data_IF_225076020200
#
_entry.id   IF_225076020200
#
_cell.length_a   1.000
_cell.length_b   1.000
_cell.length_c   1.000
_cell.angle_alpha   90.00
_cell.angle_beta   90.00
_cell.angle_gamma   90.00
#
_symmetry.space_group_name_H-M   'P 1'
#
loop_
_entity.id
_entity.type
_entity.pdbx_description
1 polymer ?
#
# COMPACT_ATOMS: atom_id res chain seq x y z
N UNK A 1 -4.75 -90.26 41.52
CA UNK A 1 -4.45 -89.55 39.89
C UNK A 1 -6.05 -89.18 39.62
N UNK A 2 -6.39 -87.96 40.21
CA UNK A 2 -6.98 -86.63 39.68
C UNK A 2 -6.49 -85.60 39.81
N UNK A 3 -6.19 -84.55 38.88
CA UNK A 3 -7.25 -82.99 39.64
C UNK A 3 -6.18 -82.59 38.32
N UNK A 4 -6.74 -81.94 36.82
CA UNK A 4 -6.62 -80.63 36.47
C UNK A 4 -6.72 -79.63 36.62
N UNK A 5 -5.72 -79.04 37.32
CA UNK A 5 -6.11 -77.75 38.03
C UNK A 5 -5.97 -76.52 36.14
N UNK A 6 -6.37 -76.72 35.38
CA UNK A 6 -6.63 -75.62 34.54
C UNK A 6 -6.70 -73.93 35.16
N UNK A 7 -5.35 -73.50 34.92
CA UNK A 7 -4.94 -72.06 35.77
C UNK A 7 -5.84 -71.01 35.16
N UNK A 8 -6.97 -70.95 35.89
CA UNK A 8 -7.65 -70.04 35.29
C UNK A 8 -7.66 -68.52 35.55
N UNK A 9 -6.31 -68.25 35.88
CA UNK A 9 -5.53 -66.59 35.87
C UNK A 9 -4.03 -66.41 35.24
N UNK A 10 -3.93 -68.04 34.27
CA UNK A 10 -3.03 -67.50 33.08
C UNK A 10 -3.27 -65.88 32.22
N UNK A 11 -3.24 -64.60 32.83
CA UNK A 11 -3.45 -63.74 32.04
C UNK A 11 -2.50 -63.49 30.84
N UNK A 12 -2.89 -64.26 29.47
CA UNK A 12 -1.70 -63.78 28.44
C UNK A 12 -1.11 -62.84 28.52
N UNK A 13 -0.01 -62.37 27.98
CA UNK A 13 0.58 -61.44 28.06
C UNK A 13 0.59 -60.50 27.14
N UNK A 14 -0.71 -61.14 26.00
CA UNK A 14 -1.14 -59.89 24.87
C UNK A 14 -2.23 -58.92 25.21
N UNK A 15 -2.79 -58.83 26.21
CA UNK A 15 -3.69 -57.51 26.50
C UNK A 15 -2.77 -56.86 27.34
N UNK A 16 -1.81 -56.52 26.64
CA UNK A 16 -1.20 -54.76 26.95
C UNK A 16 -1.93 -53.80 26.69
N UNK A 17 -2.66 -52.80 27.12
CA UNK A 17 -3.34 -51.66 26.69
C UNK A 17 -2.76 -50.95 25.85
N UNK A 18 -3.01 -50.74 24.33
CA UNK A 18 -2.52 -49.71 23.26
C UNK A 18 -2.48 -48.70 23.75
N UNK A 19 -1.48 -48.19 24.29
CA UNK A 19 -1.35 -46.04 24.52
C UNK A 19 -1.75 -45.83 23.80
N UNK A 20 -3.26 -45.44 23.87
CA UNK A 20 -3.38 -44.05 22.91
C UNK A 20 -2.76 -43.24 23.84
N UNK A 21 -2.69 -41.88 22.73
CA UNK A 21 -1.68 -40.76 23.34
C UNK A 21 -2.59 -39.90 23.77
N UNK A 22 -2.46 -40.13 25.51
CA UNK A 22 -3.49 -39.05 26.67
C UNK A 22 -3.17 -37.52 25.84
N UNK A 23 -4.11 -37.57 24.99
CA UNK A 23 -3.98 -36.03 24.50
C UNK A 23 -5.16 -35.31 25.32
N UNK A 24 -4.24 -34.47 25.85
CA UNK A 24 -5.28 -33.65 26.94
C UNK A 24 -5.98 -32.93 26.20
N UNK A 25 -7.09 -32.69 26.31
CA UNK A 25 -7.99 -31.86 24.96
C UNK A 25 -7.78 -30.41 25.40
N UNK A 26 -7.09 -30.36 26.77
CA UNK A 26 -7.23 -28.99 26.81
C UNK A 26 -6.13 -28.16 26.03
N UNK A 27 -4.96 -29.36 26.31
CA UNK A 27 -3.60 -28.98 25.37
C UNK A 27 -3.78 -28.70 24.30
N UNK A 28 -4.50 -29.17 23.18
CA UNK A 28 -5.22 -29.39 22.18
C UNK A 28 -5.32 -28.06 21.59
N UNK A 29 -6.82 -27.87 22.94
CA UNK A 29 -7.60 -26.69 22.37
C UNK A 29 -6.52 -25.32 22.55
N UNK A 30 -5.55 -25.09 23.43
CA UNK A 30 -4.27 -24.21 23.88
C UNK A 30 -3.42 -24.14 22.51
N UNK A 31 -3.29 -24.86 21.80
CA UNK A 31 -2.18 -25.37 20.76
C UNK A 31 -2.80 -24.87 19.51
N UNK A 32 -4.57 -24.92 19.13
CA UNK A 32 -4.69 -24.64 18.65
C UNK A 32 -5.71 -23.18 18.67
N UNK A 33 -5.43 -22.58 19.62
CA UNK A 33 -5.25 -21.26 19.80
C UNK A 33 -4.01 -20.22 19.42
N UNK A 34 -3.09 -21.00 19.93
CA UNK A 34 -1.96 -20.06 19.68
C UNK A 34 -1.36 -20.16 18.38
N UNK A 35 -1.75 -21.40 17.63
CA UNK A 35 -1.26 -21.03 15.93
C UNK A 35 -2.06 -20.16 15.70
N UNK A 36 -3.30 -19.98 15.77
CA UNK A 36 -4.40 -19.40 15.09
C UNK A 36 -4.01 -18.49 15.53
N UNK A 37 -3.74 -17.69 16.48
CA UNK A 37 -3.33 -16.69 17.15
C UNK A 37 -1.65 -16.21 16.43
N UNK A 38 -0.98 -17.12 15.96
CA UNK A 38 0.14 -16.71 15.67
C UNK A 38 0.36 -16.78 13.79
N UNK A 39 -0.63 -17.60 12.97
CA UNK A 39 -1.19 -17.25 11.42
C UNK A 39 -1.89 -16.07 11.30
N UNK A 40 -2.97 -15.57 12.36
CA UNK A 40 -3.01 -14.39 12.40
C UNK A 40 -2.38 -13.06 12.55
N UNK A 41 -1.47 -12.87 13.27
CA UNK A 41 0.00 -12.03 13.67
C UNK A 41 0.34 -11.53 12.30
N UNK A 42 1.19 -13.00 11.84
CA UNK A 42 1.70 -13.49 10.47
C UNK A 42 1.24 -12.23 9.19
N UNK A 43 -0.35 -12.69 9.11
CA UNK A 43 -1.27 -12.23 8.39
C UNK A 43 -1.18 -10.93 8.30
N UNK A 44 -1.79 -10.30 9.55
CA UNK A 44 -1.55 -8.88 9.97
C UNK A 44 -0.03 -7.92 9.39
N UNK A 45 0.87 -8.94 9.60
CA UNK A 45 2.44 -8.30 9.66
C UNK A 45 2.73 -8.27 7.84
N UNK A 46 2.18 -9.47 7.32
CA UNK A 46 2.36 -9.24 5.75
C UNK A 46 1.65 -7.61 5.59
N UNK A 47 0.29 -7.54 5.74
CA UNK A 47 -0.77 -6.62 4.94
C UNK A 47 -0.31 -5.47 5.51
N UNK A 48 0.90 -5.38 7.23
CA UNK A 48 0.96 -3.83 6.75
C UNK A 48 2.44 -3.72 6.45
N UNK A 49 3.22 -4.40 5.81
CA UNK A 49 4.51 -4.30 4.96
C UNK A 49 3.60 -4.07 3.89
N UNK A 50 2.75 -4.82 3.10
CA UNK A 50 2.60 -4.49 1.30
C UNK A 50 1.67 -2.76 1.72
N UNK A 51 1.41 -2.39 2.58
CA UNK A 51 0.63 -0.88 2.98
C UNK A 51 2.07 -0.10 3.04
N UNK A 52 3.08 -0.47 3.69
CA UNK A 52 4.45 0.41 3.79
C UNK A 52 5.06 0.30 2.59
N UNK A 53 5.22 -0.41 1.82
CA UNK A 53 5.70 -0.83 0.42
C UNK A 53 5.36 -0.01 -0.31
N UNK A 54 3.67 0.28 -0.65
CA UNK A 54 2.68 0.70 -1.72
C UNK A 54 2.72 2.23 -1.21
N UNK A 55 2.81 2.91 0.21
CA UNK A 55 3.21 4.55 0.60
C UNK A 55 4.21 4.79 0.58
N UNK A 56 5.49 3.84 0.47
CA UNK A 56 6.76 4.21 0.19
C UNK A 56 6.98 4.67 -1.73
N UNK A 57 6.14 3.79 -2.40
CA UNK A 57 6.11 4.08 -3.90
C UNK A 57 5.26 5.10 -4.13
N UNK A 58 4.05 5.45 -4.03
CA UNK A 58 3.41 6.61 -3.66
C UNK A 58 4.12 7.85 -3.25
N UNK A 59 4.74 8.06 -2.17
CA UNK A 59 6.25 8.84 -1.65
C UNK A 59 6.81 9.18 -2.90
N UNK A 60 7.67 8.21 -3.38
CA UNK A 60 8.67 7.99 -4.50
C UNK A 60 8.05 8.75 -5.42
N UNK A 61 6.93 8.65 -6.12
CA UNK A 61 6.54 9.35 -7.24
C UNK A 61 6.10 10.45 -7.11
N UNK A 62 5.34 11.09 -6.06
CA UNK A 62 5.12 11.93 -5.50
C UNK A 62 6.30 13.12 -5.16
N UNK A 63 7.34 12.70 -5.12
CA UNK A 63 8.87 13.55 -4.64
C UNK A 63 9.55 13.42 -6.21
N UNK A 64 9.32 12.34 -7.73
CA UNK A 64 9.68 12.77 -9.05
C UNK A 64 8.84 13.65 -9.18
N UNK A 65 7.73 13.71 -8.93
CA UNK A 65 6.69 14.73 -9.34
C UNK A 65 7.19 16.18 -9.35
N UNK A 66 7.33 16.16 -7.85
CA UNK A 66 7.37 17.40 -6.98
C UNK A 66 8.98 18.30 -7.60
N UNK A 67 10.09 17.27 -7.73
CA UNK A 67 11.16 17.52 -8.05
C UNK A 67 11.35 18.17 -9.14
N UNK A 68 10.69 17.40 -10.43
CA UNK A 68 10.88 17.71 -11.85
C UNK A 68 9.58 18.22 -13.04
N UNK A 69 8.97 18.96 -11.89
CA UNK A 69 7.77 19.41 -12.39
C UNK A 69 6.97 18.18 -13.27
N UNK A 70 5.46 18.46 -13.85
CA UNK A 70 4.98 18.49 -15.09
C UNK A 70 5.40 19.62 -15.46
N UNK A 71 6.18 19.00 -17.07
CA UNK A 71 7.02 19.69 -17.94
C UNK A 71 6.05 19.97 -18.78
N UNK A 72 4.89 20.91 -18.40
CA UNK A 72 3.81 21.76 -18.73
C UNK A 72 4.33 22.76 -20.20
N UNK A 73 5.94 22.74 -20.13
CA UNK A 73 6.70 23.30 -21.28
C UNK A 73 7.50 22.23 -21.93
N UNK A 74 7.44 21.34 -22.35
CA UNK A 74 7.80 20.28 -23.51
C UNK A 74 7.17 20.87 -24.38
N UNK A 75 7.52 22.09 -25.17
CA UNK A 75 7.40 22.50 -26.08
C UNK A 75 8.50 21.88 -26.88
N UNK A 76 8.88 20.38 -27.05
CA UNK A 76 9.86 19.44 -27.63
C UNK A 76 9.58 20.11 -29.22
N UNK A 77 8.69 20.56 -29.82
CA UNK A 77 8.35 21.23 -31.62
C UNK A 77 8.66 22.64 -31.57
N UNK A 78 9.62 22.98 -30.70
CA UNK A 78 10.18 24.27 -31.63
C UNK A 78 11.59 25.05 -32.25
N UNK A 79 12.21 23.84 -32.40
CA UNK A 79 13.58 23.39 -32.80
C UNK A 79 13.36 23.53 -34.46
N UNK A 80 13.12 24.27 -35.32
CA UNK A 80 12.89 24.66 -36.81
C UNK A 80 13.93 25.32 -37.09
N UNK A 81 14.96 24.46 -37.89
CA UNK A 81 15.97 24.70 -39.03
C UNK A 81 15.85 25.49 -40.33
N UNK A 82 16.60 26.29 -40.67
CA UNK A 82 16.51 26.52 -42.02
C UNK A 82 17.25 25.32 -42.76
N UNK A 83 16.78 25.19 -44.00
CA UNK A 83 17.87 24.59 -45.10
C UNK A 83 19.15 24.57 -45.07
N UNK A 84 19.36 25.28 -44.24
CA UNK A 84 21.26 25.49 -43.93
C UNK A 84 21.36 25.41 -42.86
N UNK A 85 20.78 24.75 -41.84
CA UNK A 85 21.00 24.09 -40.29
C UNK A 85 20.99 25.42 -39.41
N UNK A 86 20.50 26.60 -39.68
CA UNK A 86 20.39 27.50 -38.93
C UNK A 86 19.01 27.65 -37.98
N UNK A 87 19.45 27.99 -36.99
CA UNK A 87 18.16 28.09 -35.73
C UNK A 87 17.07 29.24 -36.19
N UNK A 88 15.84 28.63 -36.50
CA UNK A 88 14.68 29.91 -36.53
C UNK A 88 14.20 30.01 -35.46
N UNK A 89 14.56 31.29 -35.13
CA UNK A 89 13.49 31.92 -33.47
C UNK A 89 12.78 32.74 -34.13
N UNK A 90 11.68 31.93 -33.96
CA UNK A 90 10.30 32.72 -33.87
C UNK A 90 9.99 33.86 -32.87
N UNK A 91 10.16 35.07 -33.14
CA UNK A 91 9.74 36.18 -32.37
C UNK A 91 8.57 35.99 -31.83
N UNK A 92 8.12 35.73 -30.75
CA UNK A 92 7.20 35.16 -30.17
C UNK A 92 6.55 36.58 -30.00
N UNK A 93 5.18 37.11 -30.56
CA UNK A 93 4.52 38.10 -30.77
C UNK A 93 4.24 38.54 -28.99
N UNK A 94 4.32 39.66 -28.27
CA UNK A 94 4.22 40.48 -27.11
C UNK A 94 2.34 39.52 -27.39
N UNK A 95 1.55 38.90 -26.61
CA UNK A 95 0.34 38.59 -26.67
C UNK A 95 0.07 39.88 -25.08
N UNK A 96 -0.43 40.73 -25.36
CA UNK A 96 -0.85 41.77 -24.48
C UNK A 96 -1.97 40.84 -23.64
N UNK A 97 -1.25 40.93 -22.14
CA UNK A 97 -2.17 40.04 -21.70
C UNK A 97 -3.39 40.27 -21.41
N UNK A 98 -4.42 40.23 -21.17
CA UNK A 98 -5.80 40.97 -21.16
C UNK A 98 -6.06 41.15 -19.45
N UNK A 99 -6.58 42.57 -19.65
CA UNK A 99 -7.02 43.05 -18.28
C UNK A 99 -7.47 41.92 -17.57
N UNK A 100 -6.60 41.43 -16.71
CA UNK A 100 -7.26 40.09 -15.56
C UNK A 100 -7.85 41.02 -14.59
N UNK A 101 -9.02 41.10 -14.13
CA UNK A 101 -10.11 41.28 -13.69
C UNK A 101 -10.47 40.86 -12.17
N UNK A 102 -9.80 39.38 -12.36
CA UNK A 102 -9.55 38.63 -10.83
C UNK A 102 -7.98 37.92 -10.74
N UNK A 103 -7.36 38.47 -9.79
CA UNK A 103 -6.32 37.75 -9.80
C UNK A 103 -6.26 36.91 -8.35
N UNK A 104 -5.22 35.74 -8.42
CA UNK A 104 -5.30 34.87 -7.69
C UNK A 104 -4.19 35.16 -6.33
N UNK A 105 -4.98 35.49 -5.38
CA UNK A 105 -4.03 35.73 -4.07
C UNK A 105 -3.50 34.78 -3.51
N UNK A 106 -4.18 33.61 -3.50
CA UNK A 106 -3.73 32.60 -2.72
C UNK A 106 -4.29 31.11 -3.19
N UNK A 107 -4.20 30.55 -2.80
CA UNK A 107 -4.92 29.11 -3.18
C UNK A 107 -4.35 28.28 -1.73
N UNK A 108 -5.19 27.10 -1.26
CA UNK A 108 -4.78 26.46 -0.64
C UNK A 108 -5.50 24.46 -0.95
N UNK A 109 -4.51 23.42 -0.84
CA UNK A 109 -5.34 22.22 -0.95
C UNK A 109 -4.92 21.41 0.23
N UNK A 110 -6.46 20.76 0.63
CA UNK A 110 -6.42 19.45 1.55
C UNK A 110 -6.90 18.39 1.22
N UNK A 111 -6.81 16.87 1.91
CA UNK A 111 -7.52 16.11 1.50
C UNK A 111 -8.93 16.01 2.99
N UNK A 112 -9.86 15.70 2.44
CA UNK A 112 -10.70 15.80 3.87
C UNK A 112 -11.74 14.69 3.44
N UNK A 113 -11.72 13.41 3.98
CA UNK A 113 -12.73 12.50 3.78
C UNK A 113 -12.22 11.53 2.25
N UNK A 114 -11.46 11.37 1.99
CA UNK A 114 -10.42 10.62 0.94
C UNK A 114 -10.76 11.63 -0.24
N UNK A 115 -11.29 12.91 -0.58
CA UNK A 115 -11.37 13.98 -1.41
C UNK A 115 -10.23 15.03 -1.38
N UNK A 116 -9.91 14.99 -2.62
CA UNK A 116 -9.36 16.44 -2.91
C UNK A 116 -9.69 17.95 -3.05
N UNK A 117 -9.80 18.60 -1.43
CA UNK A 117 -10.46 20.04 -1.82
C UNK A 117 -9.45 21.24 -1.94
N UNK A 118 -9.43 21.77 -3.14
CA UNK A 118 -8.89 22.81 -3.91
C UNK A 118 -9.48 24.24 -3.23
N UNK A 119 -9.08 25.53 -2.50
CA UNK A 119 -9.73 26.46 -2.17
C UNK A 119 -8.85 27.53 -2.90
N UNK A 120 -9.26 28.44 -3.51
CA UNK A 120 -8.83 29.56 -4.12
C UNK A 120 -9.48 31.16 -3.79
N UNK A 121 -8.80 32.10 -3.59
CA UNK A 121 -8.88 33.28 -3.00
C UNK A 121 -8.61 34.10 -4.22
N UNK A 122 -9.83 34.55 -4.49
CA UNK A 122 -9.47 35.43 -5.79
C UNK A 122 -9.73 37.14 -5.31
N UNK A 123 -9.06 37.90 -5.43
CA UNK A 123 -9.08 39.50 -5.78
C UNK A 123 -9.58 39.92 -6.83
N UNK A 124 -10.67 40.81 -6.88
CA UNK A 124 -11.06 41.59 -7.67
C UNK A 124 -10.14 42.96 -8.13
N UNK A 125 -9.79 43.50 -9.23
CA UNK A 125 -8.83 44.49 -9.75
C UNK A 125 -9.66 45.42 -10.42
N UNK A 126 -11.18 45.34 -10.99
CA UNK A 126 -12.27 45.94 -11.76
C UNK A 126 -11.99 47.50 -11.11
N UNK A 127 -11.93 47.76 -10.08
CA UNK A 127 -12.29 48.94 -9.34
C UNK A 127 -10.57 49.40 -8.51
N UNK A 128 -9.62 48.92 -9.06
CA UNK A 128 -8.06 49.86 -8.59
C UNK A 128 -8.07 50.37 -10.01
#
# INVERSE_FOLDING_TARGET
MNSFEDDMFALSDEDLPIQTPICNPVEEHLMKQLSYVQARIERTNNDIKDVQDTTRRILQTLQYQAQYGENEISDSDSDLYTIDRQPVVKKKRRVEKPNEILIVKSYWKRILWDKWVTGVILQNTSTQ
#
